data_IF_134468396510
#
_entry.id   IF_134468396510
#
_cell.length_a   1.000
_cell.length_b   1.000
_cell.length_c   1.000
_cell.angle_alpha   90.00
_cell.angle_beta   90.00
_cell.angle_gamma   90.00
#
_symmetry.space_group_name_H-M   'P 1'
#
loop_
_entity.id
_entity.type
_entity.pdbx_description
1 polymer ?
#
# COMPACT_ATOMS: atom_id res chain seq x y z
N UNK A 1 -46.82 -10.75 70.57
CA UNK A 1 -46.01 -10.42 69.89
C UNK A 1 -45.10 -10.80 69.21
N UNK A 2 -44.97 -11.38 68.24
CA UNK A 2 -43.69 -12.12 67.32
C UNK A 2 -43.26 -11.56 66.21
N UNK A 3 -42.18 -11.22 65.88
CA UNK A 3 -41.52 -10.37 65.12
C UNK A 3 -41.57 -11.15 63.69
N UNK A 4 -42.34 -10.31 62.32
CA UNK A 4 -42.37 -11.10 61.17
C UNK A 4 -40.90 -10.89 60.62
N UNK A 5 -39.99 -12.45 60.58
CA UNK A 5 -39.04 -12.48 59.78
C UNK A 5 -39.61 -11.86 58.46
N UNK A 6 -39.79 -10.78 57.34
CA UNK A 6 -39.45 -10.38 56.24
C UNK A 6 -37.97 -11.23 55.73
N UNK A 7 -38.65 -12.30 55.10
CA UNK A 7 -37.91 -13.84 54.02
C UNK A 7 -37.25 -12.63 53.00
N UNK A 8 -36.16 -11.44 52.56
CA UNK A 8 -35.65 -11.46 51.16
C UNK A 8 -35.19 -12.52 50.38
N UNK A 9 -35.88 -12.50 49.88
CA UNK A 9 -35.92 -13.63 48.96
C UNK A 9 -34.31 -13.56 47.50
N UNK A 10 -33.58 -14.66 48.18
CA UNK A 10 -32.12 -14.34 47.47
C UNK A 10 -32.26 -14.38 45.68
N UNK A 11 -33.43 -14.11 45.45
CA UNK A 11 -33.05 -13.94 43.74
C UNK A 11 -32.34 -12.57 42.82
N UNK A 12 -31.84 -11.70 44.30
CA UNK A 12 -31.68 -10.66 43.64
C UNK A 12 -30.06 -10.13 43.48
N UNK A 13 -29.63 -10.88 43.70
CA UNK A 13 -27.76 -10.68 44.08
C UNK A 13 -26.84 -11.17 43.25
N UNK A 14 -27.61 -11.14 41.90
CA UNK A 14 -25.89 -12.13 41.14
C UNK A 14 -26.05 -10.94 39.74
N UNK A 15 -27.32 -9.64 39.36
CA UNK A 15 -26.67 -9.48 38.14
C UNK A 15 -25.46 -8.53 37.73
N UNK A 16 -24.97 -7.80 39.14
CA UNK A 16 -24.26 -6.58 38.17
C UNK A 16 -22.53 -7.26 37.32
N UNK A 17 -22.54 -7.95 37.99
CA UNK A 17 -20.94 -8.31 37.54
C UNK A 17 -20.90 -9.34 36.30
N UNK A 18 -22.13 -9.71 35.89
CA UNK A 18 -22.07 -9.84 34.52
C UNK A 18 -22.37 -8.89 33.42
N UNK A 19 -22.90 -7.88 33.34
CA UNK A 19 -22.76 -6.75 32.36
C UNK A 19 -21.40 -5.98 32.39
N UNK A 20 -20.95 -6.12 33.50
CA UNK A 20 -19.46 -5.23 33.32
C UNK A 20 -18.62 -5.79 33.01
N UNK A 21 -18.68 -7.40 33.09
CA UNK A 21 -17.44 -7.94 32.59
C UNK A 21 -17.51 -7.83 30.63
N UNK A 22 -19.13 -8.10 29.85
CA UNK A 22 -19.07 -8.16 29.11
C UNK A 22 -19.14 -6.78 28.59
N UNK A 23 -19.68 -5.89 28.82
CA UNK A 23 -18.88 -4.59 28.13
C UNK A 23 -17.83 -4.37 28.40
N UNK A 24 -16.52 -4.51 29.33
CA UNK A 24 -14.63 -4.60 29.50
C UNK A 24 -14.84 -5.45 28.24
N UNK A 25 -15.09 -6.90 27.94
CA UNK A 25 -15.03 -7.60 26.95
C UNK A 25 -15.24 -6.67 25.69
N UNK A 26 -16.35 -5.97 25.42
CA UNK A 26 -16.64 -5.60 24.28
C UNK A 26 -15.79 -4.59 23.53
N UNK A 27 -15.59 -3.64 24.70
CA UNK A 27 -14.47 -3.00 24.26
C UNK A 27 -13.07 -2.66 23.96
N UNK A 28 -12.31 -3.76 24.99
CA UNK A 28 -11.30 -4.95 24.03
C UNK A 28 -11.07 -4.93 22.57
N UNK A 29 -12.52 -6.16 22.33
CA UNK A 29 -12.51 -6.42 21.17
C UNK A 29 -12.66 -5.49 20.00
N UNK A 30 -13.39 -4.25 20.25
CA UNK A 30 -12.94 -3.24 19.71
C UNK A 30 -11.77 -2.42 19.41
N UNK A 31 -11.13 -2.27 20.01
CA UNK A 31 -9.98 -1.47 20.33
C UNK A 31 -8.72 -2.77 19.76
N UNK A 32 -9.10 -3.99 19.68
CA UNK A 32 -8.09 -4.28 19.00
C UNK A 32 -8.34 -4.64 17.78
N UNK A 33 -9.75 -4.40 17.72
CA UNK A 33 -9.87 -4.66 15.50
C UNK A 33 -9.41 -3.19 15.31
N UNK A 34 -9.62 -2.00 15.77
CA UNK A 34 -9.09 -0.69 15.48
C UNK A 34 -7.57 -1.16 15.25
N UNK A 35 -6.79 -1.65 16.22
CA UNK A 35 -5.36 -1.37 15.94
C UNK A 35 -4.60 -2.72 14.71
N UNK A 36 -5.50 -3.46 14.89
CA UNK A 36 -5.60 -4.78 13.33
C UNK A 36 -5.45 -3.90 12.06
N UNK A 37 -6.85 -2.83 11.97
CA UNK A 37 -7.00 -2.18 11.26
C UNK A 37 -5.89 -1.43 10.56
N UNK A 38 -5.58 -0.49 11.65
CA UNK A 38 -4.34 0.34 11.60
C UNK A 38 -3.01 0.03 11.23
N UNK A 39 -2.62 -1.11 11.52
CA UNK A 39 -1.55 -1.61 11.64
C UNK A 39 -1.83 -2.04 9.85
N UNK A 40 -2.62 -3.17 9.44
CA UNK A 40 -2.92 -3.25 7.55
C UNK A 40 -2.90 -1.88 6.94
N UNK A 41 -3.16 -0.95 7.29
CA UNK A 41 -3.14 0.51 6.95
C UNK A 41 -1.89 1.26 6.20
N UNK A 42 -0.85 0.84 7.60
CA UNK A 42 0.30 0.93 7.79
C UNK A 42 1.46 0.52 6.66
N UNK A 43 1.24 -1.24 6.88
CA UNK A 43 1.63 -2.24 5.87
C UNK A 43 1.30 -1.63 4.72
N UNK A 44 0.11 -1.10 3.92
CA UNK A 44 -0.44 -0.97 2.68
C UNK A 44 0.49 0.54 2.40
N UNK A 45 0.65 1.67 3.27
CA UNK A 45 1.29 2.50 2.91
C UNK A 45 2.81 2.67 2.31
N UNK A 46 3.32 1.03 3.46
CA UNK A 46 4.93 1.27 3.56
C UNK A 46 5.14 0.34 1.99
N UNK A 47 3.98 -0.59 1.55
CA UNK A 47 4.25 -1.29 0.40
C UNK A 47 3.97 -1.05 -0.64
N UNK A 48 3.05 0.56 -1.04
CA UNK A 48 2.48 1.32 -1.77
C UNK A 48 3.88 2.34 -2.09
N UNK A 49 4.37 2.94 -0.50
CA UNK A 49 5.74 4.00 -0.73
C UNK A 49 6.86 3.39 -1.42
N UNK A 50 6.94 2.30 -0.79
CA UNK A 50 8.13 1.65 -1.86
C UNK A 50 7.70 1.04 -3.30
N UNK A 51 7.12 0.63 -3.99
CA UNK A 51 6.96 0.99 -5.22
C UNK A 51 6.29 2.26 -5.89
N UNK A 52 6.59 3.58 -5.21
CA UNK A 52 6.01 4.97 -5.66
C UNK A 52 7.18 5.55 -5.51
N UNK A 53 8.36 5.11 -4.86
CA UNK A 53 9.41 5.30 -4.61
C UNK A 53 10.49 5.14 -5.66
N UNK A 54 10.03 3.89 -6.03
CA UNK A 54 10.67 2.29 -7.48
C UNK A 54 10.47 3.73 -8.46
N UNK A 55 9.24 4.08 -9.02
CA UNK A 55 8.65 4.44 -10.08
C UNK A 55 9.12 6.00 -10.12
N UNK A 56 8.94 6.82 -8.86
CA UNK A 56 9.61 8.35 -8.86
C UNK A 56 11.03 7.76 -8.92
N UNK A 57 12.23 6.96 -8.76
CA UNK A 57 13.20 6.81 -9.10
C UNK A 57 13.31 7.01 -10.58
N UNK A 58 13.04 5.82 -11.40
CA UNK A 58 12.82 5.83 -12.69
C UNK A 58 12.61 7.12 -13.45
N UNK A 59 11.07 8.04 -12.91
CA UNK A 59 10.50 9.26 -13.63
C UNK A 59 12.11 10.23 -13.49
N UNK A 60 12.77 10.00 -12.40
CA UNK A 60 13.76 11.15 -12.31
C UNK A 60 14.81 10.81 -12.49
N UNK A 61 15.13 9.72 -12.88
CA UNK A 61 16.86 9.54 -13.42
C UNK A 61 16.85 8.47 -14.50
N UNK A 62 15.62 8.08 -15.24
CA UNK A 62 15.92 7.24 -16.20
C UNK A 62 16.26 8.10 -17.46
N UNK A 63 17.34 7.76 -18.58
CA UNK A 63 17.15 7.75 -19.55
C UNK A 63 16.35 7.50 -20.21
N UNK A 64 15.76 7.47 -21.34
CA UNK A 64 14.89 7.42 -22.71
C UNK A 64 15.90 6.68 -23.89
N UNK A 65 15.44 5.35 -24.08
CA UNK A 65 16.40 5.39 -25.82
C UNK A 65 15.38 4.33 -26.66
N UNK A 66 15.76 4.53 -27.64
CA UNK A 66 14.75 3.30 -28.53
C UNK A 66 15.94 2.13 -28.58
N UNK A 67 15.14 0.90 -28.36
CA UNK A 67 16.16 -0.18 -28.38
C UNK A 67 15.11 -0.86 -29.79
N UNK A 68 16.21 -2.05 -30.54
CA UNK A 68 15.90 -2.79 -31.55
C UNK A 68 15.31 -3.97 -31.00
N UNK A 69 14.40 -4.48 -31.18
CA UNK A 69 13.34 -6.14 -30.91
C UNK A 69 14.09 -6.81 -31.40
N UNK A 70 15.02 -8.04 -30.61
CA UNK A 70 15.86 -8.89 -31.47
C UNK A 70 14.97 -10.23 -31.31
N UNK A 71 14.16 -10.60 -30.58
CA UNK A 71 13.39 -11.51 -30.38
C UNK A 71 12.08 -11.50 -29.46
N UNK A 72 10.88 -11.81 -29.65
CA UNK A 72 9.75 -11.96 -29.11
C UNK A 72 9.35 -13.40 -29.43
N UNK A 73 9.22 -13.89 -27.84
CA UNK A 73 8.83 -15.68 -27.40
C UNK A 73 7.70 -15.59 -26.39
N UNK A 74 6.72 -16.30 -26.07
CA UNK A 74 6.32 -16.97 -25.30
C UNK A 74 6.59 -17.55 -24.43
N UNK A 75 6.86 -17.40 -23.28
CA UNK A 75 7.46 -17.91 -21.89
C UNK A 75 6.38 -18.16 -20.73
N UNK A 76 6.46 -19.61 -20.36
CA UNK A 76 5.97 -19.76 -19.10
C UNK A 76 6.96 -19.02 -17.64
N UNK A 77 6.53 -18.13 -16.91
CA UNK A 77 7.12 -17.79 -15.94
C UNK A 77 6.56 -18.44 -14.65
N UNK A 78 7.47 -19.08 -13.73
CA UNK A 78 6.57 -19.62 -12.59
C UNK A 78 7.20 -18.25 -11.44
N UNK A 79 6.11 -17.46 -11.36
CA UNK A 79 6.06 -16.52 -10.15
C UNK A 79 5.03 -16.97 -9.08
N UNK A 80 5.92 -17.56 -8.05
CA UNK A 80 5.41 -17.53 -6.96
C UNK A 80 6.38 -18.07 -6.00
N UNK A 81 5.84 -18.17 -4.37
CA UNK A 81 6.10 -19.33 -3.57
C UNK A 81 5.90 -20.36 -3.34
N UNK A 82 7.41 -21.18 -2.90
CA UNK A 82 7.48 -22.59 -3.27
C UNK A 82 6.25 -23.65 -3.55
N UNK A 83 4.75 -23.02 -2.68
CA UNK A 83 3.67 -23.63 -2.81
C UNK A 83 2.91 -24.02 -3.97
N UNK A 84 2.54 -22.56 -4.61
CA UNK A 84 1.35 -22.42 -5.80
C UNK A 84 2.27 -22.08 -6.53
N UNK A 85 2.91 -22.78 -8.03
CA UNK A 85 3.70 -22.84 -9.27
C UNK A 85 2.35 -21.93 -10.03
N UNK A 86 1.47 -20.75 -10.29
CA UNK A 86 0.96 -20.52 -10.91
C UNK A 86 1.71 -20.48 -12.26
N UNK A 87 1.64 -21.06 -13.25
CA UNK A 87 2.51 -21.22 -14.73
C UNK A 87 1.60 -19.66 -15.16
N UNK A 88 1.99 -18.77 -15.22
CA UNK A 88 1.49 -17.62 -15.63
C UNK A 88 2.13 -17.24 -17.65
N UNK A 89 1.56 -17.71 -18.39
CA UNK A 89 2.10 -17.31 -19.86
C UNK A 89 2.82 -15.71 -19.76
N UNK A 90 4.06 -15.37 -20.25
CA UNK A 90 4.48 -14.08 -20.35
C UNK A 90 5.39 -14.11 -21.66
N UNK A 91 5.25 -12.94 -22.09
CA UNK A 91 5.84 -12.37 -23.76
C UNK A 91 7.34 -11.95 -23.11
N UNK A 92 8.19 -12.75 -23.49
CA UNK A 92 9.66 -12.03 -23.47
C UNK A 92 9.86 -11.66 -24.33
N UNK A 93 10.45 -10.60 -24.47
CA UNK A 93 11.17 -9.46 -25.13
C UNK A 93 12.41 -9.35 -25.13
N UNK A 94 12.96 -9.56 -26.04
CA UNK A 94 14.67 -9.41 -25.95
C UNK A 94 15.08 -8.35 -27.17
N UNK A 95 15.87 -7.46 -26.35
CA UNK A 95 16.56 -5.77 -26.79
C UNK A 95 17.44 -5.70 -26.95
N UNK A 96 17.86 -5.33 -27.67
CA UNK A 96 19.24 -4.45 -27.93
C UNK A 96 19.55 -2.87 -28.19
N UNK A 97 20.09 -2.08 -27.16
CA UNK A 97 20.24 -0.71 -27.62
C UNK A 97 21.70 -0.64 -26.91
N UNK A 98 22.14 0.87 -27.43
CA UNK A 98 23.37 1.28 -27.33
C UNK A 98 22.75 2.44 -26.32
N UNK A 99 24.03 2.51 -25.14
CA UNK A 99 24.02 3.59 -24.50
C UNK A 99 24.62 4.57 -24.73
N UNK A 100 24.13 5.92 -23.98
CA UNK A 100 25.05 7.31 -23.92
C UNK A 100 26.52 7.06 -24.25
N UNK A 101 27.08 6.19 -23.26
CA UNK A 101 28.43 5.88 -23.68
C UNK A 101 29.06 5.11 -24.83
N UNK A 102 28.23 4.35 -25.85
CA UNK A 102 28.74 3.89 -26.52
C UNK A 102 28.69 2.26 -26.50
N UNK A 103 28.12 2.12 -25.45
CA UNK A 103 28.00 0.79 -25.05
C UNK A 103 26.95 -0.17 -25.51
N UNK A 104 27.05 -0.99 -26.05
CA UNK A 104 25.86 -2.18 -26.19
C UNK A 104 25.51 -3.18 -25.17
N UNK A 105 24.50 -2.86 -24.83
CA UNK A 105 23.22 -4.02 -24.18
C UNK A 105 22.17 -4.92 -24.88
N UNK A 106 22.63 -5.75 -24.52
CA UNK A 106 21.21 -6.69 -24.62
C UNK A 106 20.34 -7.02 -23.48
N UNK A 107 19.33 -6.92 -23.38
CA UNK A 107 18.18 -7.02 -21.89
C UNK A 107 17.16 -7.58 -22.17
N UNK A 108 16.48 -8.72 -21.10
CA UNK A 108 15.23 -9.12 -21.54
C UNK A 108 14.34 -8.71 -20.45
N UNK A 109 12.63 -7.78 -20.83
CA UNK A 109 11.94 -7.90 -20.43
C UNK A 109 10.68 -8.80 -20.64
N UNK A 110 10.07 -8.79 -19.62
CA UNK A 110 8.78 -9.50 -19.56
C UNK A 110 7.19 -9.43 -19.35
N UNK A 111 6.64 -9.16 -20.63
CA UNK A 111 5.37 -8.20 -20.38
C UNK A 111 4.15 -9.23 -20.30
N UNK A 112 3.00 -8.72 -19.96
CA UNK A 112 2.00 -9.29 -19.89
C UNK A 112 1.53 -10.10 -21.78
N UNK A 113 0.79 -11.29 -21.56
CA UNK A 113 0.41 -12.00 -22.87
C UNK A 113 -0.63 -10.96 -23.17
N UNK A 114 -1.41 -10.22 -22.62
CA UNK A 114 -2.34 -9.75 -23.29
C UNK A 114 -2.11 -8.19 -23.57
N UNK A 115 -0.71 -8.05 -23.50
CA UNK A 115 -0.69 -6.40 -24.28
C UNK A 115 0.33 -7.08 -25.64
N UNK A 116 -0.07 -5.70 -26.60
CA UNK A 116 0.27 -5.96 -28.22
C UNK A 116 1.46 -6.37 -28.22
N UNK A 117 1.64 -7.20 -29.10
CA UNK A 117 3.27 -7.30 -29.48
C UNK A 117 4.39 -6.04 -29.80
N UNK A 118 5.33 -5.95 -29.28
CA UNK A 118 5.89 -4.82 -29.72
C UNK A 118 6.40 -4.89 -31.12
N UNK A 119 6.64 -4.02 -31.54
CA UNK A 119 6.90 -3.26 -32.88
C UNK A 119 8.85 -3.55 -33.14
N UNK A 120 9.05 -3.28 -34.30
CA UNK A 120 10.77 -3.55 -34.01
C UNK A 120 11.97 -3.04 -33.22
N UNK A 121 10.97 -1.17 -32.91
CA UNK A 121 11.77 -0.55 -32.23
C UNK A 121 11.09 -0.29 -31.12
N UNK A 122 11.54 -0.31 -29.60
CA UNK A 122 10.75 0.06 -28.27
C UNK A 122 11.20 1.50 -27.87
N UNK A 123 10.78 2.02 -27.65
CA UNK A 123 11.12 2.95 -25.91
C UNK A 123 11.36 2.33 -24.73
N UNK A 124 12.70 2.08 -24.90
CA UNK A 124 13.32 1.66 -22.90
C UNK A 124 13.67 2.91 -21.88
N UNK A 125 13.45 2.63 -21.17
CA UNK A 125 14.25 3.28 -19.84
C UNK A 125 15.07 2.60 -18.79
N UNK A 126 15.82 3.35 -18.66
CA UNK A 126 17.43 2.68 -18.59
C UNK A 126 18.07 3.41 -17.40
N UNK A 127 19.11 3.12 -16.52
CA UNK A 127 19.83 3.82 -15.97
C UNK A 127 21.71 3.77 -16.25
N UNK A 128 21.86 4.67 -16.84
CA UNK A 128 23.40 4.53 -17.04
C UNK A 128 24.08 3.83 -15.81
N UNK A 129 25.13 3.19 -16.36
CA UNK A 129 26.18 2.37 -15.28
C UNK A 129 25.85 1.22 -14.29
N UNK A 130 24.86 1.27 -14.81
CA UNK A 130 23.60 -0.03 -13.88
C UNK A 130 23.22 -1.20 -14.67
N UNK A 131 24.02 -2.70 -14.85
CA UNK A 131 23.34 -3.40 -15.64
C UNK A 131 22.11 -4.04 -14.83
N UNK A 132 21.06 -4.33 -16.17
CA UNK A 132 20.37 -5.23 -15.85
C UNK A 132 19.12 -4.60 -15.24
N UNK A 133 19.29 -3.07 -15.61
CA UNK A 133 18.25 -2.39 -15.04
C UNK A 133 17.12 -1.32 -15.91
N UNK A 134 17.17 -2.02 -17.13
CA UNK A 134 16.15 -1.50 -18.46
C UNK A 134 14.83 -2.02 -18.10
N UNK A 135 13.92 -1.20 -18.31
CA UNK A 135 12.44 -1.72 -18.97
C UNK A 135 11.74 -0.64 -19.85
N UNK A 136 10.83 -1.97 -20.20
CA UNK A 136 10.11 -1.17 -21.41
C UNK A 136 8.86 -0.08 -21.30
N UNK A 137 9.31 1.17 -21.88
CA UNK A 137 7.96 2.58 -21.45
C UNK A 137 6.71 1.95 -21.62
N UNK A 138 6.13 2.13 -20.45
CA UNK A 138 4.48 2.01 -20.63
C UNK A 138 3.78 0.69 -19.74
N UNK A 139 4.90 -0.06 -19.35
CA UNK A 139 4.56 -1.22 -18.23
C UNK A 139 4.46 -0.35 -16.62
N UNK A 140 4.71 0.86 -16.40
CA UNK A 140 4.65 1.30 -15.15
C UNK A 140 3.43 1.11 -14.11
N UNK A 141 4.10 0.60 -12.94
CA UNK A 141 2.50 0.17 -12.21
C UNK A 141 2.20 1.67 -11.65
N UNK A 142 1.49 2.36 -12.61
CA UNK A 142 1.17 4.24 -12.39
C UNK A 142 0.17 3.77 -10.86
N UNK A 143 -0.98 3.20 -10.58
CA UNK A 143 -1.80 2.74 -9.93
C UNK A 143 -1.27 3.06 -8.50
N UNK A 144 -0.05 2.30 -8.28
CA UNK A 144 0.51 2.25 -6.97
C UNK A 144 0.80 3.56 -6.66
N UNK A 145 1.74 4.49 -7.54
CA UNK A 145 1.36 5.96 -7.05
C UNK A 145 0.84 6.50 -6.98
N UNK A 146 -0.74 6.36 -7.30
CA UNK A 146 -1.74 7.28 -7.06
C UNK A 146 -2.34 6.93 -5.85
N UNK A 147 -2.37 5.30 -5.25
CA UNK A 147 -2.76 4.65 -3.94
C UNK A 147 -1.74 5.55 -3.08
N UNK A 148 -0.59 5.69 -3.36
CA UNK A 148 0.18 6.41 -2.05
C UNK A 148 0.00 7.50 -1.63
N UNK A 149 0.03 8.87 -3.24
CA UNK A 149 -0.92 9.81 -3.20
C UNK A 149 -1.72 10.05 -2.42
N UNK A 150 -2.69 9.21 -2.82
CA UNK A 150 -4.40 8.97 -1.73
C UNK A 150 -3.98 8.72 -0.55
N UNK A 151 -3.21 7.59 0.08
CA UNK A 151 -2.94 7.31 1.48
C UNK A 151 -2.20 9.09 1.73
N UNK A 152 -0.93 9.81 1.45
CA UNK A 152 -0.51 11.16 1.96
C UNK A 152 -1.67 12.37 1.90
N UNK A 153 -2.55 12.09 1.37
CA UNK A 153 -3.25 13.55 1.49
C UNK A 153 -4.23 12.76 2.31
N UNK A 154 -4.57 11.50 2.55
CA UNK A 154 -5.44 11.25 3.78
C UNK A 154 -4.75 11.50 4.91
N UNK A 155 -3.73 11.39 5.03
CA UNK A 155 -2.41 11.50 6.53
C UNK A 155 -2.59 12.80 6.71
N UNK A 156 -2.16 13.24 5.62
CA UNK A 156 -2.01 15.19 5.39
C UNK A 156 -3.60 15.85 6.15
N UNK A 157 -4.21 15.18 6.12
CA UNK A 157 -5.86 15.66 6.27
C UNK A 157 -6.21 15.16 7.63
N UNK A 158 -5.77 13.71 8.17
CA UNK A 158 -6.16 13.51 9.14
C UNK A 158 -5.13 14.32 10.40
N UNK A 159 -4.08 14.50 10.21
CA UNK A 159 -3.00 14.81 10.96
C UNK A 159 -3.36 16.97 10.72
N UNK A 160 -3.65 17.40 9.96
CA UNK A 160 -4.64 18.70 9.75
C UNK A 160 -5.46 18.71 10.98
N UNK A 161 -6.24 17.59 10.59
CA UNK A 161 -7.51 18.58 11.52
C UNK A 161 -7.29 17.48 12.94
N UNK A 162 -6.46 16.87 13.42
CA UNK A 162 -5.86 16.59 14.92
C UNK A 162 -5.31 17.54 15.28
N UNK A 163 -4.03 18.33 14.25
CA UNK A 163 -3.52 19.93 15.01
C UNK A 163 -4.53 20.72 15.48
N UNK A 164 -5.60 20.96 14.42
CA UNK A 164 -6.79 21.89 14.75
C UNK A 164 -7.65 21.48 15.65
N UNK A 165 -7.82 20.30 16.36
CA UNK A 165 -8.58 20.08 17.65
C UNK A 165 -7.01 20.37 18.66
N UNK A 166 -6.02 20.20 18.64
CA UNK A 166 -5.07 20.36 19.55
C UNK A 166 -4.83 21.85 19.23
N UNK A 167 -4.66 22.22 18.92
CA UNK A 167 -4.80 24.10 18.36
C UNK A 167 -5.95 24.99 19.41
N UNK A 168 -7.16 24.50 19.20
CA UNK A 168 -8.18 24.85 19.72
C UNK A 168 -8.36 24.34 21.49
N UNK A 169 -7.81 23.22 21.73
CA UNK A 169 -7.22 22.67 23.33
C UNK A 169 -6.36 23.39 23.93
N UNK A 170 -5.40 24.38 23.46
CA UNK A 170 -4.33 25.18 23.97
C UNK A 170 -4.88 26.89 23.89
N UNK A 171 -5.44 26.75 23.11
CA UNK A 171 -6.12 28.54 22.30
C UNK A 171 -6.90 28.79 23.63
N UNK A 172 -7.42 27.84 24.14
CA UNK A 172 -8.96 27.93 24.65
C UNK A 172 -10.19 29.00 23.93
N UNK A 173 -11.31 28.61 24.71
CA UNK A 173 -12.47 28.67 24.18
C UNK A 173 -12.22 30.43 24.14
N UNK A 174 -12.45 31.36 23.08
CA UNK A 174 -12.55 32.41 22.73
C UNK A 174 -14.00 33.23 23.67
N UNK A 175 -13.08 34.04 25.18
CA UNK A 175 -13.65 34.43 25.95
C UNK A 175 -14.63 35.58 25.26
N UNK A 176 -15.98 34.91 25.21
CA UNK A 176 -17.09 35.56 24.58
C UNK A 176 -16.97 36.91 25.47
N UNK A 177 -16.77 38.11 24.96
CA UNK A 177 -17.35 39.30 26.37
C UNK A 177 -18.98 38.67 26.13
N UNK A 178 -19.01 39.71 26.95
CA UNK A 178 -20.62 38.95 27.31
C UNK A 178 -20.31 40.95 27.43
N UNK A 179 -21.57 41.62 26.61
CA UNK A 179 -21.84 42.39 26.92
C UNK A 179 -23.61 42.63 27.09
#
# INVERSE_FOLDING_TARGET
>A
MRPEFVRISPAERNTPKRDLKKLISMDEEEELSKLKWLLIAVVVFLVSGFFSYQELKYAVWSTTTEADVTRTYTTEVSSGRRFRRHRKKVLAVEYTFTDKDGNHHSERDDIPISAPIPGPKVTIQYFSGVENSSRIKGYSRKLAVWIFLGCCVWLGYAGFKLYRLASEAVDGKPRRRRR
#
